data_IF_696596403598
#
_entry.id   IF_696596403598
#
_cell.length_a   1.000
_cell.length_b   1.000
_cell.length_c   1.000
_cell.angle_alpha   90.00
_cell.angle_beta   90.00
_cell.angle_gamma   90.00
#
_symmetry.space_group_name_H-M   'P 1'
#
loop_
_entity.id
_entity.type
_entity.pdbx_description
1 polymer ?
#
# COMPACT_ATOMS: atom_id res chain seq x y z
N UNK A 1 -6.24 -0.39 -6.87
CA UNK A 1 -7.40 0.04 -6.02
C UNK A 1 -7.75 1.26 -5.80
N UNK A 2 -8.62 2.31 -5.55
CA UNK A 2 -8.67 3.42 -4.78
C UNK A 2 -9.81 3.63 -4.41
N UNK A 3 -9.99 3.99 -3.20
CA UNK A 3 -11.63 4.75 -2.13
C UNK A 3 -11.35 6.39 -2.31
N UNK A 4 -12.24 6.56 -3.11
CA UNK A 4 -12.48 8.01 -3.25
C UNK A 4 -13.94 8.24 -2.20
N UNK A 5 -13.72 8.81 -0.94
CA UNK A 5 -14.84 9.42 -0.06
C UNK A 5 -15.47 10.54 -0.37
N UNK A 6 -16.45 10.51 -0.24
CA UNK A 6 -17.29 11.63 -0.78
C UNK A 6 -17.70 12.69 0.56
N UNK A 7 -16.79 13.64 0.83
CA UNK A 7 -16.79 13.82 2.00
C UNK A 7 -17.42 15.32 2.00
N UNK A 8 -18.30 16.08 2.88
CA UNK A 8 -19.01 17.38 3.12
C UNK A 8 -17.69 17.88 3.79
N UNK A 9 -17.23 18.86 3.21
CA UNK A 9 -15.91 20.20 3.20
C UNK A 9 -17.07 21.67 3.66
N UNK A 10 -16.86 22.13 4.67
CA UNK A 10 -17.77 23.46 5.12
C UNK A 10 -17.17 24.41 6.02
N UNK A 11 -17.29 25.82 5.30
CA UNK A 11 -16.20 26.55 6.32
C UNK A 11 -16.92 26.88 7.95
N UNK A 12 -18.35 26.17 8.50
CA UNK A 12 -18.88 26.55 9.29
C UNK A 12 -19.15 24.65 10.12
N UNK A 13 -18.31 23.70 9.43
CA UNK A 13 -18.47 22.68 10.13
C UNK A 13 -19.25 22.02 8.99
N UNK A 14 -19.21 20.21 8.80
CA UNK A 14 -20.30 19.60 7.58
C UNK A 14 -21.56 19.36 8.37
N UNK A 15 -23.11 18.53 7.60
CA UNK A 15 -24.02 17.90 8.53
C UNK A 15 -23.76 16.89 9.06
N UNK A 16 -22.81 15.65 8.42
CA UNK A 16 -23.06 14.38 9.09
C UNK A 16 -21.51 13.91 9.35
N UNK A 17 -20.36 14.08 8.46
CA UNK A 17 -18.93 13.37 8.76
C UNK A 17 -18.49 14.09 8.43
N UNK A 18 -17.25 14.92 9.06
CA UNK A 18 -16.25 15.11 8.38
C UNK A 18 -14.57 15.05 8.41
N UNK A 19 -13.96 14.81 7.79
CA UNK A 19 -12.58 13.80 7.75
C UNK A 19 -11.66 15.10 8.59
N UNK A 20 -11.66 16.22 7.43
CA UNK A 20 -10.93 17.33 8.39
C UNK A 20 -12.17 18.67 8.62
N UNK A 21 -10.99 19.46 8.85
CA UNK A 21 -11.42 21.17 9.24
C UNK A 21 -11.16 21.64 8.17
N UNK A 22 -10.88 22.95 8.33
CA UNK A 22 -11.24 24.14 6.94
C UNK A 22 -9.67 24.28 6.56
N UNK A 23 -8.74 24.16 7.56
CA UNK A 23 -7.36 23.83 7.35
C UNK A 23 -6.92 22.38 6.76
N UNK A 24 -7.83 21.70 6.91
CA UNK A 24 -7.16 20.63 6.28
C UNK A 24 -6.78 19.83 7.04
N UNK A 25 -7.05 20.10 8.62
CA UNK A 25 -6.46 18.81 9.50
C UNK A 25 -7.91 17.62 9.70
N UNK A 26 -6.81 16.53 10.47
CA UNK A 26 -8.05 15.56 10.85
C UNK A 26 -9.01 15.90 11.64
N UNK A 27 -9.78 15.29 11.41
CA UNK A 27 -10.87 15.64 12.88
C UNK A 27 -11.17 13.38 13.06
N UNK A 28 -11.53 13.58 14.23
CA UNK A 28 -11.90 11.71 14.71
C UNK A 28 -12.10 11.22 13.73
N UNK A 29 -12.78 11.39 12.93
CA UNK A 29 -13.22 10.63 11.58
C UNK A 29 -12.38 10.68 10.48
N UNK A 30 -11.58 11.42 10.52
CA UNK A 30 -10.67 11.35 9.36
C UNK A 30 -9.50 10.56 10.12
N UNK A 31 -9.01 10.39 11.41
CA UNK A 31 -8.22 9.32 11.92
C UNK A 31 -8.77 8.20 11.84
N UNK A 32 -9.94 7.81 12.16
CA UNK A 32 -10.41 6.51 11.99
C UNK A 32 -10.41 6.25 10.74
N UNK A 33 -10.29 6.86 9.41
CA UNK A 33 -10.09 6.38 8.08
C UNK A 33 -8.59 6.34 7.72
N UNK A 34 -7.74 7.16 8.07
CA UNK A 34 -6.34 6.85 8.13
C UNK A 34 -5.73 5.96 8.77
N UNK A 35 -6.40 5.63 9.83
CA UNK A 35 -5.92 4.33 10.82
C UNK A 35 -6.39 2.89 9.43
N UNK A 36 -7.70 2.95 9.66
CA UNK A 36 -7.88 1.60 8.18
C UNK A 36 -7.07 2.02 6.84
N UNK A 37 -7.10 2.89 6.16
CA UNK A 37 -6.09 2.69 5.64
C UNK A 37 -4.65 2.47 5.38
N UNK A 38 -4.02 2.92 6.81
CA UNK A 38 -2.68 2.47 7.27
C UNK A 38 -2.80 0.71 7.70
N UNK A 39 -3.97 0.37 7.58
CA UNK A 39 -4.38 -1.07 7.68
C UNK A 39 -4.16 -2.04 6.68
N UNK A 40 -4.72 -0.91 5.72
CA UNK A 40 -4.92 -1.77 4.31
C UNK A 40 -3.88 -1.33 2.92
N UNK A 41 -2.36 -1.53 3.67
CA UNK A 41 -1.67 -1.75 2.98
C UNK A 41 -0.44 -2.43 3.46
N UNK A 42 0.37 -3.24 2.39
CA UNK A 42 1.45 -3.83 2.55
C UNK A 42 2.53 -3.12 3.17
N UNK A 43 3.23 -3.05 4.25
CA UNK A 43 4.26 -2.57 5.01
C UNK A 43 5.46 -2.79 4.01
N UNK A 44 6.69 -2.59 4.37
CA UNK A 44 7.64 -3.13 4.16
C UNK A 44 7.83 -4.86 4.06
N UNK A 45 8.05 -5.33 3.22
CA UNK A 45 8.12 -7.36 3.19
C UNK A 45 9.46 -7.36 3.16
N UNK A 46 10.11 -8.02 4.03
CA UNK A 46 11.59 -8.39 3.95
C UNK A 46 11.87 -9.93 4.12
N UNK A 47 12.39 -10.48 2.61
CA UNK A 47 11.88 -11.96 2.93
C UNK A 47 13.73 -12.25 2.49
N UNK A 48 13.69 -13.65 2.63
CA UNK A 48 14.60 -14.25 1.84
C UNK A 48 14.34 -15.27 1.11
N UNK A 49 14.70 -15.75 -0.21
CA UNK A 49 14.74 -16.62 -1.38
C UNK A 49 15.05 -17.78 -0.61
N UNK A 50 14.81 -18.87 -1.24
CA UNK A 50 14.67 -20.65 -0.67
C UNK A 50 16.32 -20.35 -1.25
N UNK A 51 16.39 -22.21 -1.39
CA UNK A 51 17.67 -22.69 -2.37
C UNK A 51 17.67 -22.89 -3.32
N UNK A 52 16.34 -22.65 -3.79
CA UNK A 52 16.12 -22.18 -5.26
C UNK A 52 15.85 -20.93 -6.02
N UNK A 53 16.58 -20.01 -5.35
CA UNK A 53 16.39 -18.62 -5.18
C UNK A 53 15.32 -18.00 -5.28
N UNK A 54 14.05 -18.67 -5.15
CA UNK A 54 12.53 -18.31 -4.97
C UNK A 54 12.18 -17.72 -3.99
N UNK A 55 11.24 -16.42 -3.87
CA UNK A 55 10.68 -16.02 -2.49
C UNK A 55 8.71 -15.53 -2.96
N UNK A 56 7.97 -15.93 -2.44
CA UNK A 56 6.58 -16.08 -2.34
C UNK A 56 6.00 -15.27 -1.16
N UNK A 57 5.11 -14.33 -1.31
CA UNK A 57 4.68 -13.34 -0.69
C UNK A 57 2.74 -13.05 -0.72
N UNK A 58 2.62 -13.09 0.04
CA UNK A 58 0.88 -12.34 -0.06
C UNK A 58 1.13 -10.65 -0.03
N UNK A 59 0.16 -10.00 -0.37
CA UNK A 59 0.59 -8.63 -0.65
C UNK A 59 -0.83 -7.99 -0.76
N UNK A 60 -1.39 -6.76 -0.37
CA UNK A 60 -2.42 -6.15 -1.34
C UNK A 60 -2.47 -5.83 -2.41
N UNK A 61 -3.01 -5.49 -3.13
CA UNK A 61 -3.04 -4.88 -4.77
C UNK A 61 -2.42 -3.82 -4.83
N UNK A 62 -1.95 -3.40 -5.68
CA UNK A 62 -0.74 -2.02 -5.80
C UNK A 62 0.13 -2.47 -6.32
N UNK A 63 1.14 -0.74 -6.48
CA UNK A 63 2.59 -1.19 -6.89
C UNK A 63 3.52 -1.12 -5.60
N UNK A 64 4.58 -2.36 -6.01
CA UNK A 64 5.35 -2.44 -5.26
C UNK A 64 7.14 -2.32 -6.28
N UNK A 65 7.95 -1.57 -5.11
CA UNK A 65 8.83 -1.75 -5.32
C UNK A 65 9.94 -3.25 -4.76
N UNK A 66 10.82 -3.68 -5.51
CA UNK A 66 11.63 -5.01 -5.15
C UNK A 66 12.68 -4.25 -5.31
N UNK A 67 13.46 -4.94 -3.71
CA UNK A 67 14.81 -3.97 -4.32
C UNK A 67 15.42 -5.96 -3.52
N UNK A 68 16.36 -6.04 -4.56
CA UNK A 68 17.12 -7.82 -4.33
C UNK A 68 18.56 -7.31 -3.69
N UNK A 69 19.05 -8.06 -2.86
CA UNK A 69 20.28 -7.78 -2.65
C UNK A 69 21.14 -9.12 -2.28
N UNK A 70 22.46 -9.34 -3.07
CA UNK A 70 23.02 -10.94 -2.90
C UNK A 70 24.63 -10.32 -2.87
N UNK A 71 25.09 -10.31 -1.36
CA UNK A 71 26.40 -9.80 -0.93
C UNK A 71 26.40 -8.07 -1.28
N UNK A 72 27.58 -7.74 -2.40
CA UNK A 72 27.40 -6.43 -2.62
C UNK A 72 27.00 -6.18 -3.71
N UNK A 73 25.90 -6.61 -4.22
CA UNK A 73 25.08 -6.71 -5.24
C UNK A 73 24.13 -6.37 -5.17
N UNK A 74 22.89 -5.29 -5.76
CA UNK A 74 21.67 -4.86 -5.48
C UNK A 74 20.99 -4.65 -6.79
N UNK A 75 19.79 -5.80 -6.94
CA UNK A 75 19.12 -5.23 -8.33
C UNK A 75 17.72 -4.28 -8.04
N UNK A 76 17.07 -3.53 -8.81
CA UNK A 76 15.47 -2.87 -8.20
C UNK A 76 14.93 -2.97 -9.36
N UNK A 77 13.71 -3.31 -9.04
CA UNK A 77 12.43 -3.59 -10.07
C UNK A 77 11.27 -3.32 -9.05
N UNK A 78 10.01 -3.04 -10.26
CA UNK A 78 8.85 -2.56 -9.90
C UNK A 78 7.88 -3.96 -10.28
N UNK A 79 6.84 -4.25 -9.43
CA UNK A 79 5.85 -5.41 -9.38
C UNK A 79 4.41 -4.66 -9.18
N UNK A 80 3.46 -4.39 -10.13
CA UNK A 80 2.17 -4.40 -9.61
C UNK A 80 1.44 -5.55 -9.34
N UNK A 81 0.81 -5.43 -8.04
CA UNK A 81 -0.41 -6.58 -7.79
C UNK A 81 -1.78 -5.88 -7.86
N UNK A 82 -2.37 -6.66 -9.21
CA UNK A 82 -3.94 -6.62 -9.39
C UNK A 82 -4.95 -7.78 -9.49
N UNK A 83 -5.89 -7.57 -9.45
CA UNK A 83 -7.27 -8.57 -9.40
C UNK A 83 -6.65 -9.92 -10.33
N UNK A 84 -6.52 -11.17 -10.22
CA UNK A 84 -5.99 -11.99 -10.64
C UNK A 84 -6.64 -13.25 -10.25
N UNK A 85 -6.90 -14.60 -10.89
CA UNK A 85 -7.59 -15.60 -10.47
C UNK A 85 -5.82 -16.80 -9.79
N UNK A 86 -5.32 -16.08 -10.56
CA UNK A 86 -3.87 -16.70 -10.68
C UNK A 86 -2.82 -16.06 -10.04
N UNK A 87 -1.70 -16.76 -9.69
CA UNK A 87 -0.44 -16.26 -8.92
C UNK A 87 0.00 -15.30 -10.06
N UNK A 88 0.66 -14.40 -9.85
CA UNK A 88 1.69 -13.41 -10.25
C UNK A 88 2.95 -13.71 -9.91
N UNK A 89 3.79 -14.62 -10.77
CA UNK A 89 5.08 -14.44 -11.04
C UNK A 89 6.12 -13.61 -11.99
N UNK A 90 7.02 -13.50 -10.93
CA UNK A 90 7.99 -12.33 -11.47
C UNK A 90 9.55 -12.73 -11.46
N UNK A 91 10.34 -12.18 -12.31
CA UNK A 91 11.75 -12.74 -12.06
C UNK A 91 12.46 -11.45 -12.33
N UNK A 92 13.25 -11.45 -11.02
CA UNK A 92 14.72 -10.49 -11.44
C UNK A 92 15.86 -11.22 -11.05
N UNK A 93 16.77 -10.67 -12.19
CA UNK A 93 17.96 -10.90 -12.62
C UNK A 93 19.31 -9.78 -11.34
N UNK A 94 20.10 -10.56 -11.20
CA UNK A 94 21.79 -9.71 -10.79
C UNK A 94 22.71 -9.90 -11.64
#
# INVERSE_FOLDING_TARGET
MGIMPWTALHPNGCYQMCLTDYNLQNLLAGDVVDKLLKEWKSGEIIGRTDDHGSYNFFGFLGEYKVSLQYGNRTANSTLSLCVSDETKHFNIQL
#
